data_IF_974636895396
#
_entry.id   IF_974636895396
#
_cell.length_a   1.000
_cell.length_b   1.000
_cell.length_c   1.000
_cell.angle_alpha   90.00
_cell.angle_beta   90.00
_cell.angle_gamma   90.00
#
_symmetry.space_group_name_H-M   'P 1'
#
loop_
_entity.id
_entity.type
_entity.pdbx_description
1 polymer ?
#
# COMPACT_ATOMS: atom_id res chain seq x y z
N UNK A 1 -9.98 10.38 -0.02
CA UNK A 1 -11.12 11.37 -0.11
C UNK A 1 -11.79 12.35 0.19
N UNK A 2 -12.38 13.23 0.09
CA UNK A 2 -12.73 14.11 1.24
C UNK A 2 -14.17 13.67 1.78
N UNK A 3 -14.68 12.58 1.02
CA UNK A 3 -16.44 11.59 1.70
C UNK A 3 -15.75 10.54 2.33
N UNK A 4 -16.07 10.05 3.03
CA UNK A 4 -16.62 8.74 3.82
C UNK A 4 -16.76 7.44 3.18
N UNK A 5 -16.16 6.50 3.44
CA UNK A 5 -16.57 5.10 2.71
C UNK A 5 -18.18 4.93 3.60
N UNK A 6 -18.56 4.31 2.82
CA UNK A 6 -19.63 3.48 3.42
C UNK A 6 -19.11 2.62 4.73
N UNK A 7 -18.02 1.74 4.76
CA UNK A 7 -17.53 1.25 5.94
C UNK A 7 -16.57 2.58 6.84
N UNK A 8 -16.84 3.52 6.73
CA UNK A 8 -16.10 4.24 7.75
C UNK A 8 -14.84 5.19 7.46
N UNK A 9 -14.10 4.44 6.52
CA UNK A 9 -13.23 4.61 5.67
C UNK A 9 -12.80 6.34 5.62
N UNK A 10 -11.88 6.77 5.76
CA UNK A 10 -11.11 8.25 5.13
C UNK A 10 -10.00 8.18 4.54
N UNK A 11 -9.06 7.44 4.99
CA UNK A 11 -7.71 7.04 4.15
C UNK A 11 -7.29 5.98 3.83
N UNK A 12 -6.58 5.40 2.50
CA UNK A 12 -6.51 4.16 2.46
C UNK A 12 -4.77 4.33 2.79
N UNK A 13 -4.32 3.21 2.59
CA UNK A 13 -2.39 2.97 2.80
C UNK A 13 -2.52 1.54 1.86
N UNK A 14 -1.31 1.71 1.24
CA UNK A 14 -1.07 0.35 0.17
C UNK A 14 0.46 -0.15 0.50
N UNK A 15 0.86 -0.93 1.29
CA UNK A 15 1.96 -1.43 1.28
C UNK A 15 2.14 -2.53 0.12
N UNK A 16 3.60 -2.29 -0.14
CA UNK A 16 3.76 -3.16 -1.94
C UNK A 16 5.04 -3.96 -1.54
N UNK A 17 5.37 -5.22 -1.20
CA UNK A 17 6.79 -5.75 -1.67
C UNK A 17 7.31 -5.54 -3.01
N UNK A 18 8.42 -5.18 -2.70
CA UNK A 18 9.22 -4.90 -4.06
C UNK A 18 9.47 -6.31 -5.13
N UNK A 19 9.77 -7.37 -4.46
CA UNK A 19 9.95 -8.18 -5.29
C UNK A 19 9.30 -9.06 -5.56
N UNK A 20 7.97 -9.36 -4.62
CA UNK A 20 6.60 -10.26 -5.65
C UNK A 20 6.13 -9.19 -6.13
N UNK A 21 5.85 -8.04 -6.10
CA UNK A 21 5.24 -6.95 -6.82
C UNK A 21 3.95 -7.01 -5.84
N UNK A 22 3.72 -7.42 -4.72
CA UNK A 22 2.38 -8.09 -3.95
C UNK A 22 1.88 -6.64 -3.18
N UNK A 23 0.65 -6.71 -3.51
CA UNK A 23 0.22 -5.46 -2.96
C UNK A 23 -1.12 -5.93 -1.98
N UNK A 24 -1.01 -5.13 -0.24
CA UNK A 24 -1.84 -5.19 0.77
C UNK A 24 -2.42 -3.71 0.78
N UNK A 25 -3.89 -3.20 0.59
CA UNK A 25 -4.60 -2.03 0.81
C UNK A 25 -5.39 -2.05 2.56
N UNK A 26 -5.09 -1.24 2.96
CA UNK A 26 -5.89 -1.39 4.27
C UNK A 26 -6.70 0.27 3.89
N UNK A 27 -7.95 0.44 4.63
CA UNK A 27 -8.93 1.76 4.63
C UNK A 27 -9.46 1.56 6.07
N UNK A 28 -8.94 3.09 6.30
CA UNK A 28 -9.06 3.28 8.06
C UNK A 28 -8.72 4.46 8.02
N UNK A 29 -8.81 4.92 9.27
CA UNK A 29 -8.35 6.44 9.54
C UNK A 29 -6.61 6.02 10.27
N UNK A 30 -6.20 7.75 9.81
CA UNK A 30 -5.07 8.05 9.80
C UNK A 30 -4.01 7.44 11.12
N UNK A 31 -5.05 7.49 12.70
CA UNK A 31 -4.71 6.93 13.91
C UNK A 31 -4.03 5.63 13.70
N UNK A 32 -5.27 4.17 12.99
CA UNK A 32 -5.03 2.93 12.53
C UNK A 32 -3.58 2.58 11.83
N UNK A 33 -2.77 3.72 11.06
CA UNK A 33 -1.89 2.87 10.14
C UNK A 33 -0.78 2.19 11.29
N UNK A 34 -0.41 2.52 12.03
CA UNK A 34 0.87 2.25 13.13
C UNK A 34 0.31 0.76 12.85
N UNK A 35 -0.66 0.39 13.72
CA UNK A 35 -1.46 -1.02 14.03
C UNK A 35 -1.41 -1.86 13.00
N UNK A 36 -1.71 -1.42 11.67
CA UNK A 36 -1.61 -2.18 10.26
C UNK A 36 -0.45 -2.43 9.93
N UNK A 37 0.65 -1.80 9.97
CA UNK A 37 1.51 -2.02 9.74
C UNK A 37 2.60 -2.96 10.49
N UNK A 38 2.17 -2.80 11.49
CA UNK A 38 2.66 -4.22 12.62
C UNK A 38 1.79 -5.51 12.13
N UNK A 39 0.73 -5.51 12.08
CA UNK A 39 -0.10 -6.15 11.60
C UNK A 39 0.29 -6.95 9.91
N UNK A 40 0.84 -5.97 9.18
CA UNK A 40 1.10 -6.54 7.76
C UNK A 40 2.33 -7.28 7.76
N UNK A 41 3.58 -6.56 9.04
CA UNK A 41 4.53 -7.13 8.70
C UNK A 41 4.29 -8.46 9.43
N UNK A 42 3.22 -9.08 10.34
CA UNK A 42 3.55 -10.19 10.96
C UNK A 42 3.27 -10.88 10.27
N UNK A 43 1.82 -10.50 9.13
CA UNK A 43 1.49 -10.96 7.92
C UNK A 43 2.47 -11.83 6.98
N UNK A 44 3.31 -10.82 7.08
CA UNK A 44 4.48 -11.05 5.33
C UNK A 44 5.59 -11.73 5.57
N UNK A 45 5.83 -11.87 7.53
CA UNK A 45 7.09 -12.32 7.73
C UNK A 45 6.30 -14.18 8.13
N UNK A 46 5.55 -14.23 8.47
CA UNK A 46 4.38 -15.28 8.23
C UNK A 46 4.27 -16.13 7.28
N UNK A 47 3.93 -15.46 5.86
CA UNK A 47 3.74 -16.30 4.68
C UNK A 47 4.88 -16.36 3.86
N UNK A 48 5.68 -15.74 4.36
CA UNK A 48 7.15 -15.63 3.68
C UNK A 48 8.42 -16.22 4.00
N UNK A 49 8.42 -16.25 5.38
CA UNK A 49 9.38 -16.36 6.60
C UNK A 49 10.40 -15.65 6.40
N UNK A 50 10.48 -14.30 5.89
CA UNK A 50 11.75 -13.80 5.51
C UNK A 50 11.44 -12.51 6.08
N UNK A 51 12.46 -11.87 6.88
CA UNK A 51 12.69 -10.71 7.54
C UNK A 51 12.30 -9.30 6.71
N UNK A 52 11.83 -8.17 6.66
CA UNK A 52 11.49 -7.22 6.57
C UNK A 52 12.75 -6.03 6.46
N UNK A 53 13.54 -5.68 5.63
CA UNK A 53 14.59 -5.73 5.42
C UNK A 53 14.51 -4.18 5.84
N UNK A 54 13.78 -3.48 5.15
CA UNK A 54 13.60 -1.69 5.04
C UNK A 54 12.16 -1.65 4.37
N UNK A 55 11.75 -0.22 4.51
CA UNK A 55 10.55 0.35 4.58
C UNK A 55 10.83 1.33 3.56
N UNK A 56 9.97 1.17 2.14
CA UNK A 56 10.42 2.80 1.59
C UNK A 56 9.33 3.57 1.24
N UNK A 57 9.58 5.00 2.12
CA UNK A 57 8.09 5.98 1.79
C UNK A 57 8.86 6.95 0.60
N UNK A 58 7.80 7.06 0.13
CA UNK A 58 7.79 7.78 -1.47
C UNK A 58 8.02 9.65 -0.81
N UNK A 59 8.66 9.89 0.22
CA UNK A 59 8.62 11.06 0.73
C UNK A 59 7.46 12.20 1.38
N UNK A 60 6.48 11.29 0.96
CA UNK A 60 5.33 11.42 2.53
C UNK A 60 5.19 11.44 4.12
N UNK A 61 6.13 12.07 4.36
CA UNK A 61 6.08 12.27 5.72
C UNK A 61 4.55 12.22 7.01
N UNK A 62 3.82 12.23 6.54
CA UNK A 62 2.20 12.14 6.93
C UNK A 62 2.28 10.60 7.61
N UNK A 63 2.80 9.72 7.17
CA UNK A 63 2.50 8.73 8.17
C UNK A 63 3.74 8.23 9.13
N UNK A 64 4.64 8.96 8.65
CA UNK A 64 5.98 8.93 9.51
C UNK A 64 6.21 9.75 10.91
N UNK A 65 5.26 9.43 11.72
CA UNK A 65 5.44 9.98 13.22
C UNK A 65 5.82 9.53 14.27
N UNK A 66 5.99 9.55 15.51
CA UNK A 66 7.33 9.22 16.41
C UNK A 66 6.96 7.64 16.89
N UNK A 67 5.27 7.46 16.93
CA UNK A 67 4.90 5.97 16.95
C UNK A 67 5.35 5.39 15.56
N UNK A 68 5.38 5.66 14.24
CA UNK A 68 6.03 4.64 13.81
C UNK A 68 7.60 4.56 13.42
N UNK A 69 8.11 5.31 13.91
CA UNK A 69 9.51 5.26 14.04
C UNK A 69 10.28 4.20 15.26
N UNK A 70 8.95 4.21 16.55
CA UNK A 70 9.65 3.04 17.58
C UNK A 70 8.78 2.05 17.26
N UNK A 71 7.85 1.53 16.24
CA UNK A 71 7.44 0.25 15.96
C UNK A 71 8.51 0.22 14.76
N UNK A 72 9.27 0.81 13.82
CA UNK A 72 10.59 0.03 13.07
C UNK A 72 11.54 0.24 14.00
N UNK A 73 12.12 0.98 15.02
CA UNK A 73 13.04 0.65 15.93
C UNK A 73 12.82 -1.08 16.73
N UNK A 74 11.75 -1.54 17.02
CA UNK A 74 11.53 -2.60 17.60
C UNK A 74 10.99 -3.78 16.56
N UNK A 75 10.89 -3.49 15.77
CA UNK A 75 10.63 -4.66 14.75
C UNK A 75 11.99 -5.06 13.68
N UNK A 76 12.50 -4.08 13.71
CA UNK A 76 13.94 -3.97 12.83
C UNK A 76 14.31 -3.33 11.64
N UNK A 77 13.10 -3.59 10.49
CA UNK A 77 13.28 -2.40 9.39
C UNK A 77 14.06 -1.05 9.59
N UNK A 78 14.95 -0.94 8.54
CA UNK A 78 15.59 0.67 8.40
C UNK A 78 14.29 1.10 7.43
N UNK A 79 14.01 2.31 7.88
CA UNK A 79 13.30 3.79 7.45
C UNK A 79 14.49 4.48 6.31
N UNK A 80 13.60 3.63 4.92
CA UNK A 80 14.06 4.76 3.63
C UNK A 80 13.19 5.95 3.39
N UNK A 81 13.71 6.87 2.68
CA UNK A 81 12.76 7.91 2.43
C UNK A 81 13.45 7.77 0.66
N UNK A 82 12.60 7.76 -0.26
CA UNK A 82 12.88 8.23 -1.44
C UNK A 82 12.56 10.06 -2.06
N UNK A 83 14.19 10.28 -1.53
CA UNK A 83 14.50 11.88 -1.75
C UNK A 83 15.06 11.36 -2.99
N UNK A 84 14.78 12.43 -3.82
CA UNK A 84 15.38 12.30 -5.24
C UNK A 84 17.14 13.13 -4.71
N UNK A 85 17.96 12.59 -5.21
CA UNK A 85 17.94 11.58 -6.43
C UNK A 85 18.17 10.18 -6.16
N UNK A 86 18.27 9.74 -5.47
CA UNK A 86 18.56 8.53 -4.99
C UNK A 86 17.74 7.04 -5.59
N UNK A 87 16.39 7.45 -5.66
CA UNK A 87 15.62 6.62 -6.20
C UNK A 87 14.51 6.66 -7.20
N UNK A 88 14.75 6.94 -8.40
CA UNK A 88 13.56 7.33 -9.53
C UNK A 88 13.29 5.65 -9.48
N UNK A 89 14.18 4.84 -9.89
CA UNK A 89 13.90 3.46 -10.50
C UNK A 89 12.56 2.72 -9.67
N UNK A 90 12.63 2.80 -8.14
CA UNK A 90 11.93 2.52 -7.11
C UNK A 90 10.41 3.06 -7.33
N UNK A 91 10.56 4.45 -7.07
CA UNK A 91 9.15 4.57 -7.22
C UNK A 91 8.35 4.32 -8.62
N UNK A 92 8.73 3.60 -9.11
CA UNK A 92 7.77 3.04 -10.05
C UNK A 92 6.40 2.52 -9.65
N UNK A 93 6.55 1.40 -8.57
CA UNK A 93 5.85 0.36 -7.95
C UNK A 93 4.77 1.08 -7.57
N UNK A 94 5.59 2.45 -6.60
CA UNK A 94 4.12 3.49 -5.82
C UNK A 94 3.56 3.92 -7.33
N UNK A 95 4.37 4.77 -8.18
CA UNK A 95 3.33 5.27 -9.02
C UNK A 95 2.71 4.34 -9.78
N UNK A 96 2.81 3.08 -10.07
CA UNK A 96 1.65 2.22 -10.46
C UNK A 96 0.60 1.91 -9.72
N UNK A 97 0.83 1.76 -8.42
CA UNK A 97 -0.25 1.68 -7.31
C UNK A 97 -1.53 3.00 -7.41
N UNK A 98 -0.53 4.38 -7.68
CA UNK A 98 -1.51 5.97 -7.41
C UNK A 98 -2.11 5.43 -8.51
N UNK A 99 -1.64 5.04 -9.98
CA UNK A 99 -2.64 4.78 -11.43
C UNK A 99 -3.38 4.21 -11.35
N UNK A 100 -3.33 2.96 -10.43
CA UNK A 100 -4.45 2.04 -10.21
C UNK A 100 -5.26 2.49 -9.01
N UNK A 101 -5.23 3.88 -8.49
CA UNK A 101 -6.11 4.49 -7.42
C UNK A 101 -7.06 5.76 -8.30
N UNK A 102 -6.05 6.22 -9.75
CA UNK A 102 -6.83 6.75 -10.49
C UNK A 102 -8.05 5.78 -11.04
N UNK A 103 -7.84 5.42 -11.81
CA UNK A 103 -8.62 4.62 -12.40
C UNK A 103 -9.85 4.22 -11.51
N UNK A 104 -9.51 3.57 -10.17
CA UNK A 104 -10.83 3.97 -9.37
C UNK A 104 -11.20 5.17 -9.70
N UNK A 105 -11.08 6.42 -9.15
CA UNK A 105 -11.91 7.59 -9.39
C UNK A 105 -12.41 7.67 -10.44
N UNK A 106 -11.31 7.12 -11.99
CA UNK A 106 -12.24 7.31 -13.23
C UNK A 106 -13.65 6.84 -13.28
N UNK A 107 -13.48 5.46 -12.60
CA UNK A 107 -14.54 4.19 -12.86
C UNK A 107 -15.65 4.77 -12.18
N UNK A 108 -15.91 5.47 -11.23
CA UNK A 108 -16.74 6.25 -10.43
C UNK A 108 -17.01 7.34 -10.80
N UNK A 109 -16.58 8.35 -11.78
CA UNK A 109 -16.78 9.63 -12.28
C UNK A 109 -17.59 8.78 -13.95
N UNK A 110 -17.49 7.76 -14.93
CA UNK A 110 -17.78 7.60 -15.71
C UNK A 110 -18.65 6.69 -15.37
N UNK A 111 -19.05 6.20 -14.31
CA UNK A 111 -20.67 5.39 -13.90
C UNK A 111 -21.13 5.86 -12.84
N UNK A 112 -21.20 7.07 -12.54
CA UNK A 112 -21.94 7.96 -11.94
C UNK A 112 -21.99 7.03 -10.51
N UNK A 113 -21.26 6.62 -9.73
CA UNK A 113 -21.21 6.02 -8.36
C UNK A 113 -20.97 6.90 -7.37
N UNK A 114 -21.57 6.66 -6.42
CA UNK A 114 -22.01 6.88 -5.35
C UNK A 114 -20.50 7.51 -5.15
N UNK A 115 -20.00 8.64 -4.18
CA UNK A 115 -18.95 8.88 -3.91
C UNK A 115 -18.19 8.37 -2.95
N UNK A 116 -19.46 7.22 -1.52
CA UNK A 116 -19.31 6.63 -0.69
C UNK A 116 -18.78 5.27 -0.81
N UNK A 117 -18.28 4.66 -2.18
CA UNK A 117 -18.52 3.54 -2.80
C UNK A 117 -16.27 3.37 -2.90
N UNK A 118 -16.05 4.48 -2.84
CA UNK A 118 -14.41 4.62 -2.96
C UNK A 118 -13.71 3.34 -2.28
N UNK A 119 -13.84 3.32 -1.12
CA UNK A 119 -12.96 2.49 -0.59
C UNK A 119 -12.99 0.67 -1.36
N UNK A 120 -14.54 0.10 -1.19
CA UNK A 120 -14.73 -0.80 -2.44
C UNK A 120 -14.09 -0.56 -3.73
N UNK A 121 -14.07 0.31 -4.35
CA UNK A 121 -13.44 0.55 -5.68
C UNK A 121 -12.04 0.40 -5.89
N UNK A 122 -11.09 1.02 -4.47
CA UNK A 122 -9.78 0.96 -4.36
C UNK A 122 -9.65 -0.61 -3.78
N UNK A 123 -10.56 -1.24 -3.22
CA UNK A 123 -9.91 -2.65 -2.68
C UNK A 123 -10.11 -4.07 -4.60
N UNK A 124 -11.30 -3.49 -4.83
CA UNK A 124 -10.79 -4.12 -6.45
C UNK A 124 -10.27 -4.01 -7.21
N UNK A 125 -9.46 -2.49 -7.15
CA UNK A 125 -8.53 -1.87 -8.28
C UNK A 125 -7.89 -2.65 -7.75
N UNK A 126 -7.23 -2.63 -6.79
CA UNK A 126 -6.07 -3.62 -6.31
C UNK A 126 -5.75 -4.90 -6.25
N UNK A 127 -7.15 -5.69 -5.58
CA UNK A 127 -6.97 -7.12 -5.91
C UNK A 127 -7.23 -7.37 -7.71
N UNK A 128 -7.90 -6.60 -8.26
CA UNK A 128 -7.39 -6.77 -9.99
C UNK A 128 -5.91 -6.86 -10.57
N UNK A 129 -5.51 -5.79 -9.80
CA UNK A 129 -3.66 -5.42 -9.97
C UNK A 129 -3.22 -7.08 -9.77
N UNK A 130 -3.13 -6.78 -8.90
CA UNK A 130 -2.31 -7.81 -8.02
C UNK A 130 -2.59 -9.50 -8.56
N UNK A 131 -3.92 -9.29 -9.10
CA UNK A 131 -4.12 -11.26 -9.63
C UNK A 131 -3.68 -10.88 -10.93
N UNK A 132 -3.68 -9.69 -12.06
CA UNK A 132 -2.93 -9.45 -12.93
C UNK A 132 -1.32 -9.26 -13.15
N UNK A 133 -0.60 -9.21 -11.97
CA UNK A 133 0.29 -8.97 -12.21
C UNK A 133 1.25 -9.87 -11.19
N UNK A 134 0.52 -11.12 -10.64
CA UNK A 134 1.33 -12.04 -9.79
C UNK A 134 2.16 -12.75 -10.86
N UNK A 135 3.18 -12.74 -10.50
CA UNK A 135 4.48 -13.90 -11.43
C UNK A 135 3.81 -14.95 -11.72
N UNK A 136 3.24 -15.11 -12.54
CA UNK A 136 2.88 -16.78 -12.95
C UNK A 136 4.42 -17.33 -11.97
N UNK A 137 4.24 -18.28 -11.91
CA UNK A 137 5.62 -19.15 -11.50
C UNK A 137 6.23 -19.34 -13.15
N UNK A 138 7.25 -19.39 -13.00
CA UNK A 138 8.03 -19.62 -14.26
C UNK A 138 8.55 -21.54 -13.90
N UNK A 139 7.09 -22.02 -14.80
CA UNK A 139 7.62 -23.72 -14.59
C UNK A 139 9.15 -23.64 -15.42
N UNK A 140 10.04 -23.79 -14.95
CA UNK A 140 11.26 -24.15 -15.56
C UNK A 140 11.42 -25.34 -15.80
N UNK A 141 11.33 -25.47 -17.37
CA UNK A 141 11.44 -26.65 -18.77
C UNK A 141 12.85 -26.38 -18.59
#
# INVERSE_FOLDING_TARGET
>A
MKQESIGGSCYYICFTDDFSEYRKVYLKHKSEIVAKFEEFCTFFQNQTEKPIKAVLSDGGLEYINKGFKNTLRKLGPELRCSLPPIILHQNGTAERTNRTLDLARKIMIVKSLPKSLWAELVNTAVYRYTLNHARTPSVDD
#
